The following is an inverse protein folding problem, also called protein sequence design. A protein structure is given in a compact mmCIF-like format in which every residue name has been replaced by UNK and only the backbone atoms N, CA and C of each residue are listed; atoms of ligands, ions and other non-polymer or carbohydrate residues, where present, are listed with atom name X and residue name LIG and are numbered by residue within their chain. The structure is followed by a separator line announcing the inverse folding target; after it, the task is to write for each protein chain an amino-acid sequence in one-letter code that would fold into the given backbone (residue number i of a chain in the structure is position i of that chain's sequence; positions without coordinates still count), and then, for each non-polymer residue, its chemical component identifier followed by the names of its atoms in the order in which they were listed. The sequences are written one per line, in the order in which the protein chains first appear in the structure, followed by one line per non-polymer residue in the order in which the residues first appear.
data_IF_426490333348
#
_entry.id   IF_426490333348
#
_cell.length_a   1.000
_cell.length_b   1.000
_cell.length_c   1.000
_cell.angle_alpha   90.00
_cell.angle_beta   90.00
_cell.angle_gamma   90.00
#
_symmetry.space_group_name_H-M   'P 1'
#
loop_
_entity.id
_entity.type
_entity.pdbx_description
1 polymer ?
#
# COMPACT_ATOMS: atom_id res chain seq x y z
N UNK A 1 7.45 -1.49 -9.69
CA UNK A 1 8.79 -0.85 -8.78
C UNK A 1 10.09 -0.41 -9.56
N UNK A 2 9.82 0.16 -10.43
CA UNK A 2 10.54 0.68 -11.79
C UNK A 2 11.82 2.12 -11.51
N UNK A 3 11.48 3.39 -10.80
CA UNK A 3 12.32 4.09 -10.47
C UNK A 3 13.18 3.70 -8.80
N UNK A 4 12.02 3.58 -8.04
CA UNK A 4 13.15 3.46 -6.90
C UNK A 4 14.42 2.52 -6.93
N UNK A 5 15.65 3.49 -6.15
CA UNK A 5 16.77 2.23 -6.08
C UNK A 5 16.44 1.46 -5.03
N UNK A 6 17.26 0.11 -4.94
CA UNK A 6 17.07 -0.99 -4.10
C UNK A 6 17.05 0.15 -2.27
N UNK A 7 16.40 -0.42 -1.52
CA UNK A 7 16.42 0.44 -0.32
C UNK A 7 15.86 1.97 -0.07
N UNK A 8 15.23 1.89 -1.51
CA UNK A 8 14.36 3.22 -1.73
C UNK A 8 12.94 3.41 -0.97
N UNK A 9 12.29 4.53 -0.29
CA UNK A 9 11.35 4.58 0.10
C UNK A 9 9.88 4.62 -0.78
N UNK A 10 9.35 3.97 -0.18
CA UNK A 10 7.34 4.49 -1.15
C UNK A 10 6.79 4.86 0.08
N UNK A 11 5.86 6.03 -0.04
CA UNK A 11 5.64 6.67 0.85
C UNK A 11 4.22 6.38 0.24
N UNK A 12 2.53 5.74 1.21
CA UNK A 12 1.52 6.04 0.68
C UNK A 12 0.82 6.38 1.77
N UNK A 13 -0.37 6.78 1.19
CA UNK A 13 -1.03 8.36 2.05
C UNK A 13 -2.73 7.88 1.13
N UNK A 14 -3.45 7.44 2.16
CA UNK A 14 -4.40 6.71 1.50
C UNK A 14 -6.09 6.57 2.64
N UNK A 15 -6.92 7.02 1.79
CA UNK A 15 -8.48 6.92 2.63
C UNK A 15 -8.92 5.68 3.05
N UNK A 16 -9.19 6.01 4.34
CA UNK A 16 -9.18 4.93 5.76
C UNK A 16 -10.51 4.21 4.64
N UNK A 17 -11.50 4.17 4.52
CA UNK A 17 -12.74 3.73 4.35
C UNK A 17 -12.35 3.46 2.67
N UNK A 18 -10.94 3.40 2.32
CA UNK A 18 -10.80 2.78 0.66
C UNK A 18 -10.33 1.64 0.96
N UNK A 19 -9.81 0.35 2.35
CA UNK A 19 -9.54 -0.52 2.38
C UNK A 19 -10.41 -0.89 2.90
N UNK A 20 -10.33 -2.33 2.00
CA UNK A 20 -11.43 -3.69 2.63
C UNK A 20 -10.31 -4.35 3.45
N UNK A 21 -9.23 -4.76 3.32
CA UNK A 21 -8.52 -5.27 4.41
C UNK A 21 -6.74 -5.16 4.43
N UNK A 22 -6.61 -4.50 4.96
CA UNK A 22 -5.12 -3.39 5.34
C UNK A 22 -3.94 -4.42 5.16
N UNK A 23 -4.15 -5.81 6.11
CA UNK A 23 -3.28 -6.66 5.97
C UNK A 23 -2.99 -7.28 4.69
N UNK A 24 -4.19 -7.48 3.94
CA UNK A 24 -4.18 -8.25 2.21
C UNK A 24 -3.34 -7.07 1.62
N UNK A 25 -3.55 -5.83 1.62
CA UNK A 25 -3.01 -4.61 1.07
C UNK A 25 -1.78 -4.67 0.95
N UNK A 26 -1.30 -4.74 2.30
CA UNK A 26 0.35 -4.94 2.94
C UNK A 26 1.10 -6.58 2.26
N UNK A 27 0.25 -7.54 2.49
CA UNK A 27 0.54 -8.67 1.72
C UNK A 27 1.10 -8.28 -0.05
N UNK A 28 0.18 -7.85 -0.47
CA UNK A 28 -0.20 -7.49 -1.96
C UNK A 28 0.81 -6.18 -2.27
N UNK A 29 1.50 -5.62 -1.69
CA UNK A 29 2.93 -4.61 -1.43
C UNK A 29 3.95 -5.34 -1.57
N UNK A 30 4.01 -6.01 -0.48
CA UNK A 30 5.20 -6.99 -0.36
C UNK A 30 5.49 -7.96 -1.66
N UNK A 31 4.71 -8.23 -1.83
CA UNK A 31 4.81 -9.42 -3.12
C UNK A 31 5.17 -8.54 -5.05
N UNK A 32 5.36 -7.00 -4.40
CA UNK A 32 5.43 -6.00 -5.78
C UNK A 32 7.13 -5.93 -5.11
N UNK A 33 7.62 -6.66 -4.17
CA UNK A 33 9.38 -6.56 -3.88
C UNK A 33 9.52 -5.50 -2.74
N UNK A 34 8.53 -5.18 -2.14
CA UNK A 34 8.66 -4.12 -1.03
C UNK A 34 8.22 -4.22 0.36
N UNK A 35 9.34 -3.98 1.60
CA UNK A 35 9.02 -4.66 2.65
C UNK A 35 8.20 -3.33 3.55
N UNK A 36 7.19 -3.36 4.46
CA UNK A 36 6.58 -2.41 5.12
C UNK A 36 7.59 -2.56 6.38
N UNK A 37 8.01 -1.05 6.37
CA UNK A 37 9.07 -0.26 7.51
C UNK A 37 7.74 0.49 8.54
N UNK A 38 7.13 1.02 8.35
CA UNK A 38 5.71 1.72 9.47
C UNK A 38 4.46 1.84 8.96
N UNK A 39 3.53 1.85 9.53
CA UNK A 39 2.20 2.44 9.23
C UNK A 39 1.85 2.70 10.02
N UNK A 40 0.63 4.28 10.00
CA UNK A 40 -0.04 4.75 10.69
C UNK A 40 -1.29 4.98 10.28
N UNK A 41 -2.20 4.25 11.44
CA UNK A 41 -3.76 3.57 11.55
C UNK A 41 -4.78 4.32 12.10
N UNK A 42 -3.99 5.68 13.38
CA UNK A 42 -4.43 5.83 14.10
C UNK A 42 -5.53 7.11 13.83
N UNK A 43 -5.36 7.40 12.68
CA UNK A 43 -6.28 8.88 11.78
C UNK A 43 -7.49 8.18 10.70
N UNK A 44 -8.81 8.83 11.65
CA UNK A 44 -10.01 8.28 10.73
C UNK A 44 -10.36 8.31 9.36
N UNK A 45 -10.18 9.13 9.03
CA UNK A 45 -9.54 9.59 6.96
C UNK A 45 -8.47 9.14 6.70
N UNK A 46 -7.70 9.15 7.33
CA UNK A 46 -6.26 8.52 6.30
C UNK A 46 -5.49 7.28 6.60
N UNK A 47 -5.05 6.63 6.05
CA UNK A 47 -3.79 5.51 6.63
C UNK A 47 -2.82 5.75 5.81
N UNK A 48 -1.37 5.71 6.58
CA UNK A 48 -0.11 6.26 6.15
C UNK A 48 0.85 4.76 5.98
N UNK A 49 1.56 4.49 5.09
CA UNK A 49 2.19 3.49 5.08
C UNK A 49 3.35 3.44 4.47
N UNK A 50 4.84 3.31 5.32
CA UNK A 50 6.17 3.05 4.49
C UNK A 50 6.67 1.90 4.19
N UNK A 51 7.30 1.62 2.82
CA UNK A 51 7.53 0.88 2.72
C UNK A 51 9.27 0.81 1.77
N UNK A 52 10.19 -0.01 2.01
CA UNK A 52 10.92 -0.17 0.91
C UNK A 52 11.24 -0.84 0.51
N UNK A 53 11.94 -0.87 -1.16
CA UNK A 53 12.22 -1.13 -2.19
C UNK A 53 13.06 -2.38 -1.64
N UNK A 54 12.78 -3.68 -1.72
CA UNK A 54 13.56 -4.84 -1.58
C UNK A 54 13.79 -5.55 -2.54
N UNK A 55 13.45 -5.33 -3.82
CA UNK A 55 13.51 -6.00 -4.96
C UNK A 55 12.54 -6.36 -6.48
N UNK A 56 12.85 -6.86 -7.19
CA UNK A 56 11.76 -6.82 -8.00
C UNK A 56 10.84 -7.27 -7.84
N UNK A 57 9.24 -7.22 -8.46
CA UNK A 57 7.97 -7.94 -8.09
C UNK A 57 8.08 -9.28 -8.43
N UNK A 58 7.41 -10.28 -7.78
CA UNK A 58 7.15 -11.33 -7.95
C UNK A 58 6.53 -11.61 -9.04
N UNK A 59 6.87 -12.51 -10.74
CA UNK A 59 5.85 -12.46 -11.25
C UNK A 59 4.95 -13.32 -11.70
N UNK A 60 3.96 -13.08 -11.95
CA UNK A 60 2.83 -14.10 -12.16
C UNK A 60 1.54 -14.00 -10.97
N UNK A 61 1.68 -12.89 -9.85
CA UNK A 61 1.09 -13.08 -8.74
C UNK A 61 -0.22 -11.87 -9.18
N UNK A 62 -1.59 -13.03 -8.69
CA UNK A 62 -2.49 -12.06 -8.62
C UNK A 62 -2.36 -11.40 -7.63
N UNK A 63 -2.80 -10.12 -7.53
CA UNK A 63 -2.96 -9.21 -6.04
C UNK A 63 -4.15 -8.54 -5.50
N UNK A 64 -5.36 -9.37 -5.55
CA UNK A 64 -6.39 -9.07 -4.83
C UNK A 64 -6.29 -7.68 -4.12
N UNK A 65 -5.33 -7.82 -2.84
CA UNK A 65 -5.48 -6.86 -1.77
C UNK A 65 -4.88 -5.57 -2.30
N UNK A 66 -4.35 -4.96 -3.40
CA UNK A 66 -4.31 -4.25 -3.94
C UNK A 66 -6.04 -3.38 -4.76
N UNK A 67 -7.12 -4.39 -4.57
CA UNK A 67 -8.08 -3.88 -4.87
C UNK A 67 -8.71 -2.41 -4.09
N UNK A 68 -8.48 -1.85 -3.75
CA UNK A 68 -9.28 -0.71 -2.73
C UNK A 68 -11.16 -0.21 -3.65
N UNK A 69 -11.34 0.28 -2.23
CA UNK A 69 -12.46 0.55 -2.57
C UNK A 69 -12.89 1.83 -3.13
N UNK A 70 -13.64 2.50 -3.94
CA UNK A 70 -13.76 4.08 -4.85
C UNK A 70 -13.87 5.02 -3.12
N UNK A 71 -12.84 5.87 -3.97
CA UNK A 71 -13.14 7.39 -2.58
C UNK A 71 -14.61 7.88 -2.77
N UNK A 72 -15.36 8.13 -1.87
CA UNK A 72 -16.59 8.42 -2.20
C UNK A 72 -16.38 9.52 -1.15
N UNK A 73 -16.45 10.60 -1.53
CA UNK A 73 -16.29 11.92 -0.86
C UNK A 73 -17.64 12.45 -0.12
N UNK A 74 -18.30 12.56 0.76
CA UNK A 74 -19.20 12.94 1.48
C UNK A 74 -20.19 14.47 0.75
N UNK A 75 -21.13 14.45 0.28
CA UNK A 75 -21.47 15.50 -0.47
C UNK A 75 -21.44 16.55 0.74
N UNK A 76 -21.13 17.90 -0.10
CA UNK A 76 -20.96 19.37 0.98
C UNK A 76 -22.18 20.53 1.40
#
# INVERSE_FOLDING_TARGET
NRLLQPGGTLLVAEVASRFLDVRAFVSAVTQLGFKIVSKDLANNFFYFFEFSKTGRPHAGATLPGLRLRPCLYKKR
#
